data_IF_991309628317
#
_entry.id   IF_991309628317
#
_cell.length_a   1.000
_cell.length_b   1.000
_cell.length_c   1.000
_cell.angle_alpha   90.00
_cell.angle_beta   90.00
_cell.angle_gamma   90.00
#
_symmetry.space_group_name_H-M   'P 1'
#
loop_
_entity.id
_entity.type
_entity.pdbx_description
1 polymer ?
#
# COMPACT_ATOMS: atom_id res chain seq x y z
N UNK A 1 -6.34 -15.58 -13.18
CA UNK A 1 -7.43 -15.94 -12.36
C UNK A 1 -7.65 -15.68 -11.01
N UNK A 2 -8.44 -14.37 -10.94
CA UNK A 2 -8.95 -13.92 -9.77
C UNK A 2 -10.25 -14.74 -8.97
N UNK A 3 -9.71 -15.32 -8.00
CA UNK A 3 -11.12 -15.88 -7.50
C UNK A 3 -11.75 -14.41 -6.75
N UNK A 4 -13.00 -14.71 -7.34
CA UNK A 4 -14.00 -13.29 -7.43
C UNK A 4 -14.27 -13.79 -5.18
N UNK A 5 -13.75 -12.61 -4.58
CA UNK A 5 -14.33 -12.80 -3.24
C UNK A 5 -15.80 -13.29 -2.96
N UNK A 6 -16.32 -14.19 -2.98
CA UNK A 6 -17.69 -14.68 -2.50
C UNK A 6 -16.81 -14.10 -0.78
N UNK A 7 -18.34 -13.47 -0.44
CA UNK A 7 -18.02 -13.25 0.93
C UNK A 7 -18.22 -14.14 2.08
N UNK A 8 -17.16 -14.87 2.15
CA UNK A 8 -17.75 -16.66 3.31
C UNK A 8 -18.01 -15.91 4.59
N UNK A 9 -19.07 -15.95 4.90
CA UNK A 9 -19.51 -15.45 6.32
C UNK A 9 -18.57 -16.37 7.26
N UNK A 10 -18.22 -16.18 8.70
CA UNK A 10 -17.48 -17.21 9.29
C UNK A 10 -18.34 -18.46 9.46
N UNK A 11 -19.84 -18.14 9.48
CA UNK A 11 -20.69 -19.59 9.58
C UNK A 11 -20.25 -20.59 8.28
N UNK A 12 -20.31 -20.51 7.19
CA UNK A 12 -20.53 -21.32 6.19
C UNK A 12 -18.45 -21.53 5.85
N UNK A 13 -17.79 -21.39 7.13
CA UNK A 13 -16.65 -21.55 6.19
C UNK A 13 -15.93 -22.59 6.86
N UNK A 14 -15.53 -23.78 5.94
CA UNK A 14 -15.09 -25.04 5.81
C UNK A 14 -13.74 -25.30 5.59
N UNK A 15 -12.66 -25.31 6.41
CA UNK A 15 -11.11 -25.61 6.39
C UNK A 15 -11.09 -26.62 5.33
N UNK A 16 -10.45 -26.36 4.06
CA UNK A 16 -10.09 -28.11 3.16
C UNK A 16 -8.55 -28.34 3.15
N UNK A 17 -8.22 -29.48 3.02
CA UNK A 17 -6.70 -29.94 2.50
C UNK A 17 -6.04 -28.87 0.99
N UNK A 18 -7.22 -28.67 0.30
CA UNK A 18 -7.28 -28.16 -0.75
C UNK A 18 -6.35 -26.99 -0.50
N UNK A 19 -7.63 -26.16 0.27
CA UNK A 19 -6.44 -24.82 0.69
C UNK A 19 -5.74 -24.59 0.97
N UNK A 20 -5.28 -25.84 2.27
CA UNK A 20 -3.93 -25.54 2.99
C UNK A 20 -2.54 -25.59 2.17
N UNK A 21 -2.95 -26.24 0.66
CA UNK A 21 -1.86 -26.78 -0.32
C UNK A 21 -1.96 -25.49 -0.75
N UNK A 22 -2.81 -24.78 -1.24
CA UNK A 22 -3.11 -23.54 -1.87
C UNK A 22 -2.37 -22.44 -0.96
N UNK A 23 -2.28 -22.46 -0.16
CA UNK A 23 -1.48 -21.05 0.72
C UNK A 23 -0.35 -21.87 0.93
N UNK A 24 0.35 -22.87 0.92
CA UNK A 24 1.86 -23.36 0.88
C UNK A 24 1.98 -23.12 -0.55
N UNK A 25 1.46 -23.11 -1.56
CA UNK A 25 2.15 -23.08 -2.97
C UNK A 25 2.61 -21.48 -3.43
N UNK A 26 1.43 -20.74 -2.40
CA UNK A 26 1.50 -19.10 -3.08
C UNK A 26 3.02 -18.36 -1.80
N UNK A 27 3.58 -18.72 -1.10
CA UNK A 27 4.12 -18.22 -0.36
C UNK A 27 5.72 -19.11 -0.23
N UNK A 28 6.57 -18.42 0.14
CA UNK A 28 8.06 -18.71 0.45
C UNK A 28 8.96 -17.96 1.55
N UNK A 29 7.65 -17.32 2.07
CA UNK A 29 7.91 -16.86 3.31
C UNK A 29 8.21 -17.50 4.86
N UNK A 30 8.80 -17.51 5.50
CA UNK A 30 9.69 -18.57 6.45
C UNK A 30 8.12 -19.11 7.69
N UNK A 31 7.94 -17.23 7.89
CA UNK A 31 6.99 -17.02 9.19
C UNK A 31 5.42 -17.23 8.64
N UNK A 32 5.07 -16.72 7.24
CA UNK A 32 3.69 -17.62 6.97
C UNK A 32 3.92 -19.11 6.73
N UNK A 33 5.38 -19.89 6.40
CA UNK A 33 5.41 -21.42 6.24
C UNK A 33 5.01 -21.79 7.77
N UNK A 34 5.40 -21.04 8.78
CA UNK A 34 5.18 -21.45 10.42
C UNK A 34 3.80 -21.34 10.57
N UNK A 35 3.14 -20.25 10.10
CA UNK A 35 1.68 -20.02 10.60
C UNK A 35 0.96 -21.31 9.74
N UNK A 36 0.94 -21.55 8.86
CA UNK A 36 0.51 -22.59 7.80
C UNK A 36 0.52 -23.82 8.67
N UNK A 37 1.43 -24.26 8.76
CA UNK A 37 1.86 -25.45 9.42
C UNK A 37 1.33 -25.32 11.14
N UNK A 38 1.14 -24.37 12.10
CA UNK A 38 0.01 -23.73 12.78
C UNK A 38 -1.28 -24.54 12.78
N UNK A 39 -1.90 -23.98 11.39
CA UNK A 39 -3.25 -23.96 11.18
C UNK A 39 -3.31 -24.99 10.79
N UNK A 40 -2.40 -26.23 9.76
CA UNK A 40 -2.61 -27.53 9.75
C UNK A 40 -2.91 -28.35 11.09
N UNK A 41 -1.86 -28.69 12.13
CA UNK A 41 -2.00 -28.95 13.26
C UNK A 41 -3.14 -28.61 13.41
N UNK A 42 -4.27 -27.52 13.85
CA UNK A 42 -5.34 -26.96 14.58
C UNK A 42 -6.49 -28.02 13.57
N UNK A 43 -5.94 -27.96 12.13
CA UNK A 43 -7.11 -28.49 10.75
C UNK A 43 -7.18 -30.13 11.50
N UNK A 44 -6.05 -30.56 11.85
CA UNK A 44 -6.13 -32.01 11.88
C UNK A 44 -7.12 -32.42 13.44
N UNK A 45 -7.03 -31.19 14.12
CA UNK A 45 -7.53 -31.33 15.41
C UNK A 45 -9.02 -31.03 15.95
N UNK A 46 -10.14 -32.12 15.85
CA UNK A 46 -11.74 -32.01 15.78
C UNK A 46 -12.14 -30.96 16.32
N UNK A 47 -11.71 -30.79 17.50
CA UNK A 47 -12.61 -29.96 18.25
C UNK A 47 -12.42 -28.49 18.45
N UNK A 48 -12.07 -28.03 16.97
CA UNK A 48 -11.93 -26.89 17.13
C UNK A 48 -12.88 -25.42 16.55
N UNK A 49 -13.43 -24.40 17.27
CA UNK A 49 -14.28 -23.75 16.58
C UNK A 49 -14.23 -23.45 15.72
N UNK A 50 -14.90 -23.09 14.43
CA UNK A 50 -14.82 -22.63 12.97
C UNK A 50 -14.71 -21.59 12.84
N UNK A 51 -15.30 -20.38 13.74
CA UNK A 51 -14.98 -18.93 13.99
C UNK A 51 -13.28 -18.95 13.27
N UNK A 52 -12.83 -19.57 14.54
CA UNK A 52 -11.07 -19.38 15.20
C UNK A 52 -10.36 -20.10 14.20
N UNK A 53 -10.38 -21.32 12.97
CA UNK A 53 -10.41 -21.93 12.08
C UNK A 53 -10.00 -20.83 11.08
N UNK A 54 -11.48 -20.23 10.85
CA UNK A 54 -11.46 -18.99 9.68
C UNK A 54 -10.41 -17.49 10.04
N UNK A 55 -10.46 -17.04 10.98
CA UNK A 55 -9.66 -16.07 11.83
C UNK A 55 -8.00 -16.76 11.42
N UNK A 56 -7.76 -17.76 11.72
CA UNK A 56 -6.55 -18.01 11.51
C UNK A 56 -6.34 -18.60 10.10
N UNK A 57 -6.72 -18.87 9.07
CA UNK A 57 -7.45 -19.03 7.64
C UNK A 57 -6.76 -17.41 6.98
N UNK A 58 -8.11 -16.65 7.54
CA UNK A 58 -7.18 -14.99 6.95
C UNK A 58 -6.69 -14.57 7.46
N UNK A 59 -5.81 -14.91 9.09
CA UNK A 59 -4.74 -13.95 8.73
C UNK A 59 -3.39 -14.30 8.17
N UNK A 60 -3.68 -15.66 7.77
CA UNK A 60 -2.90 -16.39 7.07
C UNK A 60 -2.41 -16.10 5.83
N UNK A 61 -4.07 -16.01 4.84
CA UNK A 61 -3.78 -15.51 3.55
C UNK A 61 -3.56 -13.88 3.14
N UNK A 62 -3.77 -12.87 4.53
CA UNK A 62 -3.60 -11.85 4.66
C UNK A 62 -2.15 -11.73 4.22
N UNK A 63 -1.49 -12.42 5.21
CA UNK A 63 -0.20 -12.43 5.30
C UNK A 63 0.82 -12.51 3.99
N UNK A 64 0.02 -13.81 3.26
CA UNK A 64 0.84 -14.50 2.07
C UNK A 64 0.10 -13.26 1.05
N UNK A 65 -0.56 -12.55 0.52
CA UNK A 65 -1.16 -11.41 0.07
C UNK A 65 -0.11 -10.23 -0.07
N UNK A 66 0.09 -9.96 1.24
CA UNK A 66 1.42 -9.62 1.55
C UNK A 66 2.67 -9.35 1.18
N UNK A 67 2.95 -10.80 0.98
CA UNK A 67 4.17 -10.91 0.95
C UNK A 67 4.39 -10.81 -0.80
N UNK A 68 3.23 -11.18 -1.76
CA UNK A 68 2.93 -10.93 -2.99
C UNK A 68 2.89 -9.15 -3.15
N UNK A 69 2.48 -8.62 -2.52
CA UNK A 69 2.19 -7.29 -2.95
C UNK A 69 3.75 -6.83 -2.38
N UNK A 70 4.41 -6.99 -1.49
CA UNK A 70 5.72 -6.58 -1.16
C UNK A 70 6.27 -6.55 -2.71
N UNK A 71 6.50 -7.91 -2.81
CA UNK A 71 7.64 -8.47 -4.05
C UNK A 71 7.10 -7.36 -5.35
N UNK A 72 5.90 -7.18 -5.80
CA UNK A 72 5.19 -6.51 -6.73
C UNK A 72 5.42 -4.60 -6.92
N UNK A 73 5.43 -4.38 -4.76
CA UNK A 73 6.12 -3.38 -4.70
C UNK A 73 7.89 -2.99 -5.07
N UNK A 74 8.59 -3.98 -4.58
CA UNK A 74 9.77 -3.72 -5.27
C UNK A 74 10.31 -3.35 -6.26
N UNK A 75 9.45 -3.96 -7.30
CA UNK A 75 9.65 -3.56 -8.58
C UNK A 75 9.17 -2.48 -8.66
N UNK A 76 8.50 -1.73 -8.41
CA UNK A 76 7.80 -0.28 -8.28
C UNK A 76 8.81 0.51 -7.98
N UNK A 77 9.38 0.56 -6.43
CA UNK A 77 10.80 1.34 -5.94
C UNK A 77 11.59 1.33 -7.27
N UNK A 78 11.93 0.02 -7.80
CA UNK A 78 13.36 0.77 -9.08
C UNK A 78 12.52 1.31 -10.02
N UNK A 79 11.31 1.56 -10.39
CA UNK A 79 10.61 2.21 -11.27
C UNK A 79 10.75 3.71 -11.06
N UNK A 80 11.48 4.85 -12.29
CA UNK A 80 11.09 5.97 -12.43
C UNK A 80 10.50 7.09 -13.10
N UNK A 81 9.49 7.54 -11.83
CA UNK A 81 8.98 8.35 -12.65
C UNK A 81 9.53 9.83 -12.69
N UNK A 82 10.80 10.44 -12.63
CA UNK A 82 11.36 11.55 -13.06
C UNK A 82 10.57 12.50 -13.92
N UNK A 83 10.04 11.90 -15.12
CA UNK A 83 8.98 12.42 -16.63
C UNK A 83 7.60 12.50 -15.67
N UNK A 84 6.79 11.96 -14.88
CA UNK A 84 5.88 12.59 -14.83
C UNK A 84 5.85 13.60 -13.51
N UNK A 85 4.61 14.43 -13.13
CA UNK A 85 3.91 15.01 -11.96
C UNK A 85 2.63 14.55 -12.06
N UNK A 86 1.81 14.98 -10.87
CA UNK A 86 0.39 14.48 -10.56
C UNK A 86 0.14 15.82 -10.09
N UNK A 87 -0.96 16.06 -10.69
CA UNK A 87 -2.17 17.40 -9.94
C UNK A 87 -2.87 16.48 -8.94
N UNK A 88 -2.73 16.36 -7.71
CA UNK A 88 -3.57 16.06 -6.89
C UNK A 88 -4.51 17.16 -5.91
N UNK A 89 -5.52 16.65 -5.70
CA UNK A 89 -7.04 17.33 -4.91
C UNK A 89 -6.90 16.87 -3.44
N UNK A 90 -6.36 17.07 -1.90
CA UNK A 90 -6.93 16.79 -0.95
C UNK A 90 -8.25 17.41 -0.18
N UNK A 91 -8.83 16.55 0.45
CA UNK A 91 -10.37 16.97 0.73
C UNK A 91 -9.99 16.33 2.22
N UNK A 92 -10.09 17.47 3.33
CA UNK A 92 -10.64 17.31 4.57
C UNK A 92 -12.11 18.04 5.14
N UNK A 93 -13.09 17.31 5.78
CA UNK A 93 -14.27 18.25 6.14
C UNK A 93 -14.72 19.59 5.31
N UNK A 94 -14.89 19.31 3.91
CA UNK A 94 -14.78 20.47 3.07
C UNK A 94 -13.70 21.00 2.57
N UNK A 95 -13.14 21.32 3.38
CA UNK A 95 -11.89 22.18 3.16
C UNK A 95 -11.19 21.67 2.13
N UNK A 96 -10.29 22.21 0.86
CA UNK A 96 -9.29 21.72 -0.47
C UNK A 96 -8.34 22.45 -0.30
N UNK A 97 -7.33 21.50 -1.04
CA UNK A 97 -6.10 21.57 -1.40
C UNK A 97 -5.35 21.21 -2.47
N UNK A 98 -4.58 21.93 -3.74
CA UNK A 98 -4.38 21.01 -4.70
C UNK A 98 -2.75 21.02 -4.58
N UNK A 99 -2.47 20.43 -4.88
CA UNK A 99 -0.89 19.80 -4.83
C UNK A 99 -0.18 19.84 -6.32
N UNK A 100 0.85 20.07 -6.58
CA UNK A 100 1.92 19.47 -7.50
C UNK A 100 2.54 19.03 -7.38
N UNK A 101 2.79 17.53 -7.54
CA UNK A 101 3.95 17.00 -7.01
C UNK A 101 4.60 16.54 -8.34
N UNK A 102 5.88 16.36 -8.14
CA UNK A 102 6.61 15.25 -9.15
C UNK A 102 6.10 13.71 -8.65
N UNK A 103 6.75 12.62 -9.41
CA UNK A 103 5.85 11.02 -9.15
C UNK A 103 7.09 10.76 -8.41
N UNK A 104 8.43 11.12 -8.41
CA UNK A 104 9.36 10.76 -7.11
C UNK A 104 9.52 11.12 -6.33
N UNK A 105 8.59 11.80 -5.63
CA UNK A 105 8.27 12.52 -4.33
C UNK A 105 7.99 11.26 -3.43
N UNK A 106 7.98 11.26 -2.03
CA UNK A 106 7.82 9.95 -1.45
C UNK A 106 6.05 10.34 -1.12
N UNK A 107 6.06 9.38 -0.65
CA UNK A 107 4.70 9.39 0.17
C UNK A 107 4.61 9.79 1.54
N UNK A 108 6.15 9.81 2.45
CA UNK A 108 6.32 10.62 3.37
C UNK A 108 6.24 11.96 3.25
N UNK A 109 7.33 12.13 2.29
CA UNK A 109 7.09 14.03 1.75
C UNK A 109 5.51 14.71 1.72
N UNK A 110 4.97 13.32 0.61
CA UNK A 110 3.62 14.11 0.45
C UNK A 110 2.69 14.28 1.33
N UNK A 111 3.04 13.58 2.65
CA UNK A 111 2.49 13.17 4.14
C UNK A 111 2.31 14.65 4.83
N UNK A 112 4.00 14.98 4.74
CA UNK A 112 4.31 15.89 5.25
C UNK A 112 3.34 17.77 4.24
N UNK A 113 3.42 17.32 3.38
CA UNK A 113 2.82 18.92 2.96
C UNK A 113 1.39 18.91 2.68
N UNK A 114 0.48 17.98 2.93
CA UNK A 114 -0.64 17.77 3.45
C UNK A 114 -0.75 18.14 5.06
N UNK A 115 -0.22 17.53 5.74
CA UNK A 115 0.47 17.96 7.34
C UNK A 115 0.36 20.01 7.56
N UNK A 116 1.12 20.12 6.74
CA UNK A 116 1.45 21.87 6.59
C UNK A 116 0.21 22.48 5.58
N UNK A 117 -0.35 21.88 5.21
CA UNK A 117 -1.01 22.74 4.48
C UNK A 117 -2.54 22.76 5.06
N UNK A 118 -2.90 22.06 5.90
CA UNK A 118 -3.99 21.28 6.69
C UNK A 118 -3.84 21.94 8.10
N UNK A 119 -3.05 22.66 8.54
CA UNK A 119 -2.54 22.86 9.87
C UNK A 119 -2.31 21.79 10.93
N UNK A 120 -1.99 20.43 10.47
CA UNK A 120 -1.77 19.16 11.46
C UNK A 120 -0.75 19.11 12.29
N UNK A 121 -0.73 19.23 13.58
CA UNK A 121 0.43 18.90 14.41
C UNK A 121 1.06 17.77 13.78
N UNK A 122 2.52 17.40 14.28
CA UNK A 122 3.42 16.55 13.29
C UNK A 122 3.23 15.33 14.22
N UNK A 123 4.13 13.94 14.05
CA UNK A 123 4.53 13.29 14.92
C UNK A 123 2.89 11.72 15.28
N UNK A 124 2.19 12.09 14.43
CA UNK A 124 1.07 11.02 14.94
C UNK A 124 1.20 9.89 13.44
N UNK A 125 0.24 8.76 13.73
CA UNK A 125 0.57 7.99 12.39
C UNK A 125 -0.46 7.70 11.42
N UNK A 126 -0.16 7.94 10.76
CA UNK A 126 -1.03 7.54 9.32
C UNK A 126 -0.79 6.64 8.19
N UNK A 127 -1.52 6.43 7.21
CA UNK A 127 -1.81 5.81 6.67
C UNK A 127 -2.45 6.39 5.14
N UNK A 128 -1.82 5.83 4.09
CA UNK A 128 -2.29 5.92 2.69
C UNK A 128 -3.22 4.89 2.75
N UNK A 129 -4.31 4.64 1.84
CA UNK A 129 -4.74 3.72 1.27
C UNK A 129 -4.83 3.73 -0.43
N UNK A 130 -3.75 3.27 -1.21
CA UNK A 130 -4.09 3.74 -2.79
C UNK A 130 -4.31 2.72 -3.63
N UNK A 131 -5.20 2.06 -3.61
CA UNK A 131 -6.03 1.00 -4.34
C UNK A 131 -6.13 -0.26 -3.64
N UNK A 132 -5.37 -1.22 -3.88
CA UNK A 132 -5.46 -2.56 -3.16
C UNK A 132 -4.04 -2.19 -2.08
N UNK A 133 -3.25 -1.28 -2.01
CA UNK A 133 -2.16 -1.42 -0.88
C UNK A 133 -2.84 -0.29 0.06
N UNK A 134 -1.44 -0.43 1.08
CA UNK A 134 -2.06 0.38 2.58
C UNK A 134 -0.36 0.41 2.94
N UNK A 135 0.05 1.94 2.87
CA UNK A 135 1.25 2.28 3.59
C UNK A 135 1.11 2.72 3.98
N UNK A 136 2.31 2.80 5.10
CA UNK A 136 2.06 3.53 6.26
C UNK A 136 3.82 3.36 6.88
N UNK A 137 4.01 4.11 8.13
CA UNK A 137 5.50 4.91 8.32
C UNK A 137 6.09 3.21 9.12
N UNK A 138 7.30 2.41 8.54
CA UNK A 138 7.63 1.76 9.26
C UNK A 138 7.54 2.01 11.10
N UNK A 139 6.86 0.67 11.63
CA UNK A 139 6.99 0.00 13.02
C UNK A 139 7.18 -1.50 13.13
N UNK A 140 7.78 -1.54 14.49
CA UNK A 140 7.79 -2.34 14.87
C UNK A 140 6.73 -3.32 15.46
N UNK A 141 6.03 -3.07 15.53
CA UNK A 141 4.33 -3.49 15.80
C UNK A 141 3.69 -3.73 14.74
N UNK A 142 3.61 -3.07 13.35
CA UNK A 142 2.79 -3.44 11.99
C UNK A 142 3.49 -3.95 11.09
N UNK A 143 4.80 -4.27 11.38
CA UNK A 143 4.86 -5.48 10.72
C UNK A 143 4.26 -6.24 9.86
N UNK A 144 3.09 -7.03 10.63
CA UNK A 144 1.97 -8.00 9.96
C UNK A 144 0.49 -7.04 9.45
N UNK A 145 0.30 -5.73 9.11
CA UNK A 145 -0.53 -4.53 8.86
C UNK A 145 -0.07 -3.67 7.73
N UNK A 146 1.14 -3.30 8.15
CA UNK A 146 1.38 -2.14 6.69
C UNK A 146 2.68 -2.40 6.14
N UNK A 147 2.77 -2.26 4.62
CA UNK A 147 3.82 -1.87 3.93
C UNK A 147 4.58 -0.41 3.92
N UNK A 148 5.90 -0.87 4.71
CA UNK A 148 6.58 0.75 4.38
C UNK A 148 6.79 1.71 4.06
N UNK A 149 6.55 2.69 3.94
CA UNK A 149 6.29 3.70 3.58
C UNK A 149 7.82 4.55 2.69
N UNK A 150 8.39 4.38 3.43
CA UNK A 150 9.30 5.90 3.91
C UNK A 150 9.76 6.18 3.06
N UNK A 151 9.76 5.35 1.52
CA UNK A 151 10.68 5.27 0.41
C UNK A 151 10.12 5.35 -1.03
N UNK A 152 8.89 4.79 -0.35
CA UNK A 152 7.78 4.60 -1.80
C UNK A 152 7.64 6.24 -2.44
N UNK A 153 7.84 6.19 -3.68
CA UNK A 153 7.51 7.17 -4.33
C UNK A 153 5.72 7.09 -5.06
N UNK A 154 5.70 8.31 -4.64
CA UNK A 154 4.09 8.62 -5.18
C UNK A 154 3.47 7.71 -6.71
N UNK A 155 4.39 8.41 -7.01
CA UNK A 155 4.58 8.00 -8.79
C UNK A 155 4.23 6.27 -8.43
N UNK A 156 5.06 5.39 -8.20
CA UNK A 156 4.90 3.85 -7.95
C UNK A 156 3.65 3.50 -7.41
N UNK A 157 3.28 3.72 -6.53
CA UNK A 157 2.26 4.50 -5.74
C UNK A 157 0.66 4.06 -6.33
N UNK A 158 0.73 5.30 -6.75
CA UNK A 158 -0.44 5.56 -7.84
C UNK A 158 -0.58 4.53 -9.42
N UNK A 159 1.07 4.23 -9.83
CA UNK A 159 0.81 3.64 -10.69
C UNK A 159 0.61 1.57 -10.34
N UNK A 160 0.89 1.39 -9.47
CA UNK A 160 1.01 0.33 -8.53
C UNK A 160 -0.63 -0.20 -8.33
N UNK A 161 -1.48 0.88 -7.61
CA UNK A 161 -3.06 0.93 -7.60
C UNK A 161 -3.67 0.85 -9.05
N UNK A 162 -3.07 1.10 -9.94
CA UNK A 162 -3.85 1.60 -11.50
C UNK A 162 -5.00 2.14 -11.20
N UNK A 163 -4.44 3.75 -10.88
CA UNK A 163 -5.70 4.66 -10.71
C UNK A 163 -5.03 5.66 -12.06
N UNK A 164 -6.06 6.13 -12.37
CA UNK A 164 -6.26 7.13 -13.56
C UNK A 164 -6.68 8.49 -13.18
N UNK A 165 -6.30 9.72 -13.83
CA UNK A 165 -7.32 10.98 -13.37
C UNK A 165 -8.85 10.50 -13.50
N UNK A 166 -9.14 10.86 -12.10
CA UNK A 166 -10.67 11.25 -11.70
C UNK A 166 -10.60 10.04 -10.45
N UNK A 167 -9.79 9.10 -10.50
CA UNK A 167 -9.81 8.05 -9.46
C UNK A 167 -9.31 8.58 -7.85
N UNK A 168 -10.02 8.19 -6.81
CA UNK A 168 -9.69 8.66 -5.63
C UNK A 168 -8.64 7.56 -4.64
N UNK A 169 -8.08 8.13 -3.74
CA UNK A 169 -7.70 7.21 -2.53
C UNK A 169 -7.84 8.23 -1.18
N UNK A 170 -7.42 7.22 -0.20
CA UNK A 170 -7.39 8.15 1.03
C UNK A 170 -6.33 7.89 1.42
N UNK A 171 -6.12 9.27 2.36
CA UNK A 171 -4.88 9.53 3.57
C UNK A 171 -5.63 9.75 4.89
N UNK A 172 -5.32 8.88 5.76
CA UNK A 172 -5.51 8.76 7.28
C UNK A 172 -4.49 9.51 8.10
N UNK A 173 -5.16 10.51 8.68
CA UNK A 173 -3.95 10.77 9.87
C UNK A 173 -4.36 10.62 11.15
N UNK A 174 -3.64 10.52 12.15
CA UNK A 174 -4.01 10.50 13.14
C UNK A 174 -5.17 9.23 13.54
N UNK A 175 -4.57 8.18 14.46
CA UNK A 175 -5.48 7.18 14.27
C UNK A 175 -5.95 7.23 15.37
N UNK A 176 -6.15 7.86 16.06
CA UNK A 176 -7.04 8.16 17.49
C UNK A 176 -8.14 9.25 16.83
N UNK A 177 -7.98 10.77 16.35
CA UNK A 177 -8.72 11.24 15.92
C UNK A 177 -9.25 10.94 14.52
N UNK A 178 -8.90 9.76 13.83
CA UNK A 178 -9.22 9.65 12.27
C UNK A 178 -9.33 10.38 11.70
N UNK A 179 -8.76 11.58 11.39
CA UNK A 179 -8.80 12.57 9.88
C UNK A 179 -8.51 11.58 8.53
N UNK A 180 -9.36 11.73 7.95
CA UNK A 180 -9.56 10.92 6.70
C UNK A 180 -9.95 11.85 5.28
N UNK A 181 -8.46 12.06 5.12
CA UNK A 181 -8.53 12.72 3.62
C UNK A 181 -8.80 11.96 2.76
N UNK A 182 -9.63 12.45 1.68
CA UNK A 182 -9.73 12.13 0.10
C UNK A 182 -9.24 12.05 -1.04
N UNK A 183 -8.42 11.85 -1.42
CA UNK A 183 -7.36 12.41 -2.38
C UNK A 183 -7.80 11.84 -3.56
N UNK A 184 -7.68 12.87 -4.36
CA UNK A 184 -8.22 12.99 -5.92
C UNK A 184 -6.81 13.09 -6.73
N UNK A 185 -6.69 12.48 -8.05
CA UNK A 185 -6.16 12.85 -9.42
C UNK A 185 -6.67 13.49 -10.05
N UNK A 186 -6.69 14.51 -10.04
CA UNK A 186 -6.86 15.68 -11.08
C UNK A 186 -6.40 15.60 -12.68
N UNK A 187 -5.08 15.45 -12.40
CA UNK A 187 -4.31 15.17 -13.76
C UNK A 187 -2.81 14.71 -13.53
N UNK A 188 -2.34 14.01 -14.63
CA UNK A 188 -1.09 13.13 -15.09
C UNK A 188 0.21 14.37 -16.19
N UNK A 189 0.44 14.97 -15.43
CA UNK A 189 1.34 15.76 -16.82
C UNK A 189 2.88 15.20 -16.49
N UNK A 190 2.91 14.53 -18.27
CA UNK A 190 4.79 14.48 -18.72
C UNK A 190 5.50 15.61 -18.46
N UNK A 191 6.79 15.44 -17.79
CA UNK A 191 7.42 16.38 -17.80
C UNK A 191 8.44 16.27 -18.89
N UNK A 192 9.01 17.39 -19.78
CA UNK A 192 9.93 16.94 -20.81
C UNK A 192 11.30 17.20 -19.93
N UNK A 193 12.30 16.20 -20.12
CA UNK A 193 13.60 15.96 -19.45
C UNK A 193 14.39 16.26 -20.13
N UNK A 194 14.18 16.76 -21.50
CA UNK A 194 15.20 16.58 -22.62
C UNK A 194 15.99 18.22 -22.47
N UNK A 195 16.13 19.30 -21.72
CA UNK A 195 16.87 20.13 -21.33
C UNK A 195 17.88 19.74 -20.44
N UNK A 196 17.45 18.74 -19.46
CA UNK A 196 18.19 18.16 -18.52
C UNK A 196 19.82 17.43 -19.37
N UNK A 197 19.25 16.90 -20.32
CA UNK A 197 20.68 16.29 -21.42
C UNK A 197 21.66 17.24 -21.61
N UNK A 198 21.36 18.24 -22.29
CA UNK A 198 21.78 19.67 -22.83
C UNK A 198 23.02 20.20 -21.65
N UNK A 199 22.84 19.91 -20.41
CA UNK A 199 23.59 20.65 -19.21
C UNK A 199 24.95 20.26 -18.68
N UNK A 200 25.32 18.64 -19.69
CA UNK A 200 26.51 18.33 -19.16
C UNK A 200 27.66 18.03 -20.10
N UNK A 201 27.78 19.34 -21.36
CA UNK A 201 28.51 19.77 -22.15
C UNK A 201 28.91 20.93 -22.44
N UNK A 202 28.61 21.83 -20.77
CA UNK A 202 29.64 22.76 -20.54
C UNK A 202 30.39 23.16 -19.39
N UNK A 203 31.55 22.03 -19.18
CA UNK A 203 32.31 22.61 -18.32
C UNK A 203 33.68 21.40 -18.63
N UNK A 204 34.10 22.08 -19.74
CA UNK A 204 35.84 21.84 -20.06
C UNK A 204 35.91 23.05 -20.60
N UNK A 205 36.48 24.39 -20.16
CA UNK A 205 37.22 25.58 -21.16
C UNK A 205 36.86 26.97 -19.90
N UNK A 206 38.30 26.86 -19.30
CA UNK A 206 38.83 27.82 -18.76
C UNK A 206 40.52 26.98 -17.57
#
# INVERSE_FOLDING_TARGET
MILRRNMITSEDFELTNEMLKQLESRTNDKFAKFLIQDLKKDFNNRNRNKFFEFLSYDRVLKIIDRENNRKILQDFKKARFKDKAFKLKATLRGKKREFLINGEFTLDEFSRMIQNDFDMEPMHLYEFKIGKYKYGPETDEWKEYIDALDDIKIGAAISAGGLKIGDKFSFLYDSGNRYKFAIEVQDIIKLDLSFLKNGKRRAKTS
#
